data_IF_982657213308
#
_entry.id   IF_982657213308
#
_cell.length_a   1.000
_cell.length_b   1.000
_cell.length_c   1.000
_cell.angle_alpha   90.00
_cell.angle_beta   90.00
_cell.angle_gamma   90.00
#
_symmetry.space_group_name_H-M   'P 1'
#
loop_
_entity.id
_entity.type
_entity.pdbx_description
1 polymer ?
#
# COMPACT_ATOMS: atom_id res chain seq x y z
N UNK A 1 16.66 10.09 7.84
CA UNK A 1 18.08 9.69 8.00
C UNK A 1 19.19 10.56 8.85
N UNK A 2 19.10 10.34 9.70
CA UNK A 2 20.29 11.16 10.15
C UNK A 2 21.27 10.48 9.81
N UNK A 3 22.46 11.81 8.94
CA UNK A 3 23.77 11.82 8.50
C UNK A 3 24.65 12.80 8.93
N UNK A 4 25.91 12.98 8.01
CA UNK A 4 26.34 14.13 8.62
C UNK A 4 26.02 15.66 8.04
N UNK A 5 25.09 15.55 7.13
CA UNK A 5 24.76 16.75 6.61
C UNK A 5 23.54 17.26 7.33
N UNK A 6 23.54 16.90 8.45
CA UNK A 6 21.93 17.15 9.73
C UNK A 6 22.62 17.52 10.61
N UNK A 7 22.73 19.22 10.75
CA UNK A 7 22.92 20.55 11.68
C UNK A 7 22.13 20.68 12.41
N UNK A 8 22.21 20.96 14.08
CA UNK A 8 21.80 21.05 14.97
C UNK A 8 20.30 22.06 14.72
N UNK A 9 20.61 23.01 13.45
CA UNK A 9 19.56 23.96 13.12
C UNK A 9 18.45 23.06 12.51
N UNK A 10 18.53 21.92 11.81
CA UNK A 10 17.80 21.35 10.99
C UNK A 10 17.24 20.37 12.15
N UNK A 11 17.84 19.96 12.94
CA UNK A 11 17.13 19.25 14.22
C UNK A 11 16.11 20.09 15.19
N UNK A 12 16.08 21.02 14.94
CA UNK A 12 15.63 22.48 16.05
C UNK A 12 14.21 22.15 15.37
N UNK A 13 14.44 22.35 13.98
CA UNK A 13 13.41 22.90 13.38
C UNK A 13 12.45 21.48 13.04
N UNK A 14 13.07 20.22 12.80
CA UNK A 14 11.96 18.94 12.79
C UNK A 14 11.35 18.99 14.50
N UNK A 15 12.15 19.01 15.35
CA UNK A 15 11.79 18.82 16.60
C UNK A 15 10.37 20.37 17.02
N UNK A 16 10.45 21.35 16.42
CA UNK A 16 9.59 22.67 16.46
C UNK A 16 8.14 21.85 15.15
N UNK A 17 8.46 21.46 14.57
CA UNK A 17 7.10 21.04 13.59
C UNK A 17 6.65 19.72 14.47
N UNK A 18 7.39 18.51 15.10
CA UNK A 18 6.67 17.75 15.77
C UNK A 18 5.92 18.20 16.82
N UNK A 19 6.56 19.18 17.43
CA UNK A 19 5.77 19.98 18.74
C UNK A 19 4.35 20.86 18.02
N UNK A 20 4.45 21.38 16.82
CA UNK A 20 3.63 21.93 16.32
C UNK A 20 2.15 20.96 15.87
N UNK A 21 2.88 19.35 15.10
CA UNK A 21 2.27 18.66 15.33
C UNK A 21 1.37 17.81 16.41
N UNK A 22 1.87 18.40 17.27
CA UNK A 22 1.13 17.10 18.95
C UNK A 22 0.08 18.44 18.97
N UNK A 23 0.23 20.12 19.26
CA UNK A 23 -0.17 20.72 19.51
C UNK A 23 -1.97 20.79 18.43
N UNK A 24 -1.69 20.58 17.40
CA UNK A 24 -2.67 20.45 16.00
C UNK A 24 -3.49 19.46 16.25
N UNK A 25 -2.99 18.27 16.75
CA UNK A 25 -3.48 17.01 17.30
C UNK A 25 -4.40 17.25 18.38
N UNK A 26 -3.88 17.69 19.65
CA UNK A 26 -4.80 17.92 20.57
C UNK A 26 -5.75 18.84 20.58
N UNK A 27 -5.37 19.67 19.89
CA UNK A 27 -6.47 20.96 19.75
C UNK A 27 -7.44 20.43 18.68
N UNK A 28 -7.20 19.08 18.03
CA UNK A 28 -8.10 18.44 16.68
C UNK A 28 -8.20 19.60 15.67
N UNK A 29 -7.16 20.38 14.98
CA UNK A 29 -7.40 21.67 14.30
C UNK A 29 -7.72 21.22 13.03
N UNK A 30 -8.85 22.24 12.52
CA UNK A 30 -9.20 21.52 11.10
C UNK A 30 -8.32 21.51 10.23
N UNK A 31 -7.98 20.28 9.08
CA UNK A 31 -7.34 19.76 8.28
C UNK A 31 -7.44 21.29 7.34
N UNK A 32 -7.94 21.88 6.99
CA UNK A 32 -7.44 22.76 5.95
C UNK A 32 -6.86 23.81 6.09
N UNK A 33 -6.23 23.72 7.86
CA UNK A 33 -5.26 24.74 8.24
C UNK A 33 -4.01 24.08 8.65
N UNK A 34 -4.05 22.55 8.87
CA UNK A 34 -2.89 21.75 9.13
C UNK A 34 -2.41 21.48 7.43
N UNK A 35 -2.96 20.75 6.66
CA UNK A 35 -2.74 20.42 5.29
C UNK A 35 -3.60 21.16 4.48
N UNK A 36 -3.09 22.22 3.99
CA UNK A 36 -4.19 22.92 3.09
C UNK A 36 -4.07 22.81 1.28
N UNK A 37 -2.86 22.23 1.26
CA UNK A 37 -2.50 21.50 -0.42
C UNK A 37 -3.17 19.93 -0.43
N UNK A 38 -3.16 19.00 0.73
CA UNK A 38 -3.85 18.03 0.83
C UNK A 38 -5.64 18.59 0.32
N UNK A 39 -6.28 19.26 1.39
CA UNK A 39 -7.52 19.54 1.11
C UNK A 39 -8.07 19.85 -0.46
N UNK A 40 -6.96 20.53 -1.07
CA UNK A 40 -7.34 21.37 -2.77
C UNK A 40 -7.11 20.26 -3.35
N UNK A 41 -6.76 19.11 -3.06
CA UNK A 41 -6.31 17.93 -4.03
C UNK A 41 -7.53 17.02 -3.57
N UNK A 42 -8.15 17.09 -2.14
CA UNK A 42 -8.81 15.98 -1.15
C UNK A 42 -9.96 16.78 -0.62
N UNK A 43 -10.79 16.97 -0.98
CA UNK A 43 -11.60 18.17 -0.37
C UNK A 43 -12.84 17.15 0.33
N UNK A 44 -12.82 16.47 0.51
CA UNK A 44 -13.72 15.40 1.21
C UNK A 44 -13.42 15.32 2.35
N UNK A 45 -12.31 15.63 3.08
CA UNK A 45 -11.51 15.48 4.13
C UNK A 45 -11.52 17.06 4.71
N UNK A 46 -12.15 18.46 4.46
CA UNK A 46 -12.26 19.36 4.45
C UNK A 46 -12.52 19.73 5.80
N UNK A 47 -14.14 18.86 6.43
CA UNK A 47 -14.74 19.01 7.68
C UNK A 47 -14.40 18.58 8.58
N UNK A 48 -13.19 17.72 8.17
CA UNK A 48 -12.29 16.81 9.85
C UNK A 48 -11.13 17.43 10.23
N UNK A 49 -11.40 17.19 11.38
CA UNK A 49 -9.91 17.97 12.19
C UNK A 49 -8.89 17.13 12.34
N UNK A 50 -7.64 17.15 12.43
CA UNK A 50 -6.28 16.27 12.12
C UNK A 50 -6.51 14.51 12.89
N UNK A 51 -7.24 15.33 14.22
CA UNK A 51 -7.02 13.71 15.14
C UNK A 51 -7.87 12.85 14.56
N UNK A 52 -9.25 13.57 13.80
CA UNK A 52 -10.95 13.00 13.48
C UNK A 52 -10.36 11.93 12.46
N UNK A 53 -9.58 12.27 11.46
CA UNK A 53 -8.77 11.70 10.19
C UNK A 53 -7.97 10.74 10.99
N UNK A 54 -6.79 10.87 11.63
CA UNK A 54 -6.01 9.79 12.04
C UNK A 54 -6.76 8.83 13.13
N UNK A 55 -7.95 9.26 13.74
CA UNK A 55 -8.87 7.96 14.29
C UNK A 55 -9.64 6.98 13.47
N UNK A 56 -10.20 7.72 12.04
CA UNK A 56 -10.77 6.73 11.22
C UNK A 56 -9.38 6.12 10.71
N UNK A 57 -8.37 6.39 10.22
CA UNK A 57 -7.49 5.65 9.69
C UNK A 57 -7.01 4.83 10.63
N UNK A 58 -6.69 4.77 12.21
CA UNK A 58 -6.61 4.12 13.00
C UNK A 58 -7.42 2.60 13.56
N UNK A 59 -8.58 3.41 12.75
CA UNK A 59 -9.96 2.42 13.79
C UNK A 59 -9.94 1.49 12.55
N UNK A 60 -9.61 1.60 11.17
CA UNK A 60 -9.50 0.73 9.79
C UNK A 60 -8.35 -0.39 10.40
N UNK A 61 -6.77 0.19 10.29
CA UNK A 61 -6.03 -0.72 10.92
C UNK A 61 -6.20 -1.24 12.00
N UNK A 62 -7.14 -1.09 13.12
CA UNK A 62 -7.46 -2.20 14.15
C UNK A 62 -8.96 -2.88 13.73
N UNK A 63 -9.29 -2.74 12.94
CA UNK A 63 -10.49 -3.38 12.40
C UNK A 63 -10.42 -4.61 11.82
N UNK A 64 -9.30 -4.50 11.09
CA UNK A 64 -8.62 -5.28 10.28
C UNK A 64 -7.57 -5.85 10.77
N UNK A 65 -7.03 -5.84 11.94
CA UNK A 65 -5.41 -6.67 12.58
C UNK A 65 -4.70 -6.37 11.51
N UNK A 66 -4.24 -5.58 10.84
CA UNK A 66 -3.16 -5.07 9.98
C UNK A 66 -1.79 -5.65 10.40
N UNK A 67 -1.52 -5.53 11.35
CA UNK A 67 -0.20 -5.61 11.89
C UNK A 67 -0.27 -7.34 12.02
N UNK A 68 -1.35 -8.06 12.51
CA UNK A 68 -1.08 -9.83 12.10
C UNK A 68 -1.35 -9.62 10.75
N UNK A 69 -1.99 -9.68 9.56
CA UNK A 69 -2.01 -9.75 8.55
C UNK A 69 -0.80 -9.78 7.62
N UNK A 70 0.21 -8.33 8.01
CA UNK A 70 0.89 -8.04 7.91
C UNK A 70 2.47 -9.04 8.16
N UNK A 71 2.22 -9.73 9.20
CA UNK A 71 2.81 -10.76 9.97
C UNK A 71 2.65 -12.25 9.04
N UNK A 72 1.57 -12.25 9.08
CA UNK A 72 0.84 -13.47 8.69
C UNK A 72 1.08 -13.75 7.01
N UNK A 73 1.30 -12.75 6.21
CA UNK A 73 1.12 -13.11 5.13
C UNK A 73 2.94 -13.52 5.06
N UNK A 74 3.74 -12.64 5.76
CA UNK A 74 5.19 -13.05 4.84
C UNK A 74 5.75 -14.43 5.72
N UNK A 75 4.61 -14.74 6.63
CA UNK A 75 4.95 -15.76 7.44
C UNK A 75 4.59 -16.92 6.69
N UNK A 76 3.60 -16.50 5.98
CA UNK A 76 2.68 -17.85 4.54
C UNK A 76 3.76 -18.58 3.87
N UNK A 77 3.09 -19.58 3.60
CA UNK A 77 3.95 -20.91 2.61
C UNK A 77 3.82 -19.84 1.47
N UNK A 78 5.08 -20.00 0.60
CA UNK A 78 5.93 -19.35 -0.87
C UNK A 78 5.78 -20.80 -1.20
N UNK A 79 5.18 -20.87 -2.49
CA UNK A 79 5.36 -22.06 -3.38
C UNK A 79 5.94 -21.22 -4.86
N UNK A 80 7.26 -21.80 -4.61
CA UNK A 80 7.85 -21.77 -6.42
C UNK A 80 7.36 -22.16 -7.38
N UNK A 81 6.69 -22.12 -8.26
CA UNK A 81 6.03 -22.82 -9.56
C UNK A 81 7.23 -22.69 -10.56
N UNK A 82 7.75 -21.90 -11.07
CA UNK A 82 9.01 -21.87 -11.50
C UNK A 82 9.92 -20.72 -11.28
N UNK A 83 11.09 -20.93 -12.39
CA UNK A 83 12.09 -19.97 -11.88
C UNK A 83 12.19 -18.64 -11.35
N UNK A 84 12.72 -17.86 -11.29
CA UNK A 84 12.08 -16.15 -11.59
C UNK A 84 13.14 -15.92 -13.01
N UNK A 85 14.08 -16.79 -13.56
CA UNK A 85 14.50 -16.53 -15.07
C UNK A 85 13.60 -17.37 -16.04
N UNK A 86 12.94 -17.93 -15.76
CA UNK A 86 11.55 -18.51 -16.26
C UNK A 86 10.64 -17.72 -16.19
N UNK A 87 9.67 -17.09 -15.56
CA UNK A 87 8.72 -16.62 -15.24
C UNK A 87 9.43 -14.94 -16.26
N UNK A 88 10.31 -14.77 -16.16
CA UNK A 88 11.27 -13.48 -16.86
C UNK A 88 10.72 -13.89 -18.18
N UNK A 89 11.49 -14.78 -18.66
CA UNK A 89 11.02 -15.39 -20.13
C UNK A 89 9.83 -15.39 -20.74
N UNK A 90 9.11 -15.52 -19.61
CA UNK A 90 7.51 -15.56 -20.09
C UNK A 90 6.74 -14.03 -19.85
N UNK A 91 7.26 -13.36 -19.51
CA UNK A 91 6.98 -11.56 -19.36
C UNK A 91 7.66 -11.17 -20.95
N UNK A 92 8.98 -11.54 -20.96
CA UNK A 92 9.63 -11.31 -22.40
C UNK A 92 8.81 -11.40 -23.66
N UNK A 93 8.41 -12.52 -23.51
CA UNK A 93 7.62 -12.84 -24.58
C UNK A 93 6.27 -12.76 -24.83
N UNK A 94 5.82 -12.02 -23.58
CA UNK A 94 4.33 -11.80 -23.78
C UNK A 94 3.29 -12.46 -23.08
N UNK A 95 3.36 -13.68 -22.75
CA UNK A 95 3.12 -14.66 -22.16
C UNK A 95 2.81 -15.00 -20.74
N UNK A 96 2.38 -13.51 -20.64
CA UNK A 96 1.65 -13.02 -19.34
C UNK A 96 0.14 -12.51 -19.42
N UNK A 97 -0.62 -12.75 -18.57
CA UNK A 97 -1.90 -12.20 -18.59
C UNK A 97 -2.24 -11.07 -16.88
N UNK A 98 -2.93 -10.13 -17.19
CA UNK A 98 -3.71 -8.80 -16.75
C UNK A 98 -4.73 -9.71 -15.65
N UNK A 99 -4.24 -9.92 -14.05
CA UNK A 99 -5.72 -10.55 -13.62
C UNK A 99 -5.93 -9.75 -12.41
N UNK A 100 -7.27 -9.99 -12.01
CA UNK A 100 -8.17 -8.76 -11.20
C UNK A 100 -7.70 -9.56 -9.61
N UNK A 101 -7.20 -8.80 -8.39
CA UNK A 101 -6.96 -9.20 -7.27
C UNK A 101 -7.88 -10.50 -6.87
N UNK A 102 -9.51 -10.19 -7.17
CA UNK A 102 -10.12 -11.32 -6.82
C UNK A 102 -9.82 -12.90 -7.31
N UNK A 103 -8.90 -12.81 -8.49
CA UNK A 103 -8.66 -14.05 -9.44
C UNK A 103 -7.16 -14.48 -9.18
N UNK A 104 -6.63 -14.38 -8.60
CA UNK A 104 -5.09 -14.43 -8.39
C UNK A 104 -5.10 -15.56 -7.22
N UNK A 105 -5.82 -15.98 -6.56
CA UNK A 105 -5.59 -17.15 -5.64
C UNK A 105 -4.89 -18.60 -6.61
N UNK A 106 -3.73 -19.11 -6.20
CA UNK A 106 -3.16 -20.21 -7.31
C UNK A 106 -2.46 -19.91 -8.68
N UNK A 107 -2.38 -18.33 -8.94
CA UNK A 107 -1.85 -17.58 -9.97
C UNK A 107 -0.26 -17.74 -9.57
N UNK A 108 0.16 -17.88 -10.52
CA UNK A 108 2.11 -17.08 -10.50
C UNK A 108 2.45 -16.01 -10.81
N UNK A 109 2.85 -15.15 -9.84
CA UNK A 109 3.53 -13.45 -10.62
C UNK A 109 4.10 -13.89 -11.63
N UNK A 110 4.47 -13.03 -12.69
CA UNK A 110 5.33 -12.68 -13.31
C UNK A 110 6.30 -11.91 -12.85
N UNK A 111 5.99 -10.59 -11.81
CA UNK A 111 6.46 -9.28 -11.37
C UNK A 111 6.67 -9.55 -10.04
N UNK A 112 7.75 -8.77 -9.50
CA UNK A 112 7.58 -8.55 -7.69
C UNK A 112 6.45 -7.73 -7.54
N UNK A 113 6.24 -8.49 -6.17
CA UNK A 113 4.96 -8.00 -5.39
C UNK A 113 5.62 -7.40 -4.43
N UNK A 114 5.60 -5.78 -3.79
CA UNK A 114 6.33 -5.41 -2.86
C UNK A 114 5.27 -4.32 -2.04
N UNK A 115 4.90 -4.63 -1.23
CA UNK A 115 3.88 -3.97 -0.55
C UNK A 115 4.69 -2.88 0.57
N UNK A 116 3.90 -1.56 1.02
CA UNK A 116 4.30 -0.73 1.76
C UNK A 116 3.83 -0.36 2.90
N UNK A 117 3.76 -0.55 4.11
CA UNK A 117 4.72 -0.98 4.77
C UNK A 117 5.16 -3.12 4.25
N UNK A 118 5.67 -3.41 5.02
CA UNK A 118 7.48 -3.26 5.55
C UNK A 118 8.18 -2.11 3.98
N UNK A 119 7.88 -2.62 2.84
CA UNK A 119 8.61 -2.80 1.76
C UNK A 119 10.10 -3.44 0.99
N UNK A 120 9.27 -4.63 1.58
CA UNK A 120 10.70 -5.61 0.97
C UNK A 120 9.26 -6.55 0.16
N UNK A 121 10.05 -7.41 -1.14
CA UNK A 121 9.25 -8.34 -1.72
C UNK A 121 8.69 -9.64 -0.91
N UNK A 122 7.04 -9.63 -1.25
CA UNK A 122 6.26 -10.12 -0.75
C UNK A 122 6.45 -11.26 -1.28
N UNK A 123 6.16 -11.56 -2.93
CA UNK A 123 6.07 -12.33 -4.01
C UNK A 123 7.58 -12.03 -4.74
N UNK A 124 8.36 -12.96 -5.35
CA UNK A 124 9.30 -13.07 -6.40
C UNK A 124 8.65 -13.31 -7.88
N UNK A 125 8.48 -13.25 -8.96
CA UNK A 125 8.66 -13.60 -10.43
C UNK A 125 8.40 -15.47 -10.08
N UNK A 126 7.53 -16.02 -10.48
CA UNK A 126 7.42 -17.63 -10.46
C UNK A 126 6.47 -17.86 -9.26
N UNK A 127 6.43 -17.38 -8.58
CA UNK A 127 5.90 -17.97 -7.40
C UNK A 127 4.31 -18.18 -7.33
N UNK A 128 3.58 -18.35 -6.46
CA UNK A 128 1.94 -18.71 -6.66
C UNK A 128 1.60 -17.41 -5.48
N UNK A 129 0.18 -17.02 -5.45
CA UNK A 129 -0.36 -16.45 -4.61
C UNK A 129 -1.21 -17.20 -4.00
N UNK A 130 -0.87 -17.03 -2.47
CA UNK A 130 -1.78 -18.07 -1.68
C UNK A 130 -3.01 -16.87 -0.83
N UNK A 131 -4.06 -17.64 -0.79
CA UNK A 131 -5.06 -17.07 0.19
C UNK A 131 -4.98 -15.60 0.88
N UNK A 132 -3.72 -15.99 1.73
CA UNK A 132 -3.31 -14.78 2.86
C UNK A 132 -2.49 -13.51 2.02
N UNK A 133 -2.04 -13.74 0.66
CA UNK A 133 -1.80 -12.56 0.25
C UNK A 133 -2.65 -12.14 -0.49
N UNK A 134 -3.47 -12.99 -1.18
CA UNK A 134 -4.73 -12.04 -1.61
C UNK A 134 -6.02 -11.44 -0.66
N UNK A 135 -6.10 -12.13 0.69
CA UNK A 135 -6.80 -11.00 1.66
C UNK A 135 -6.06 -10.24 1.97
N UNK A 136 -4.33 -10.35 2.11
CA UNK A 136 -4.05 -8.74 1.86
C UNK A 136 -4.25 -7.75 0.53
N UNK A 137 -4.15 -8.05 -0.29
CA UNK A 137 -4.36 -6.96 -1.19
C UNK A 137 -5.32 -6.87 -1.44
N UNK A 138 -6.50 -7.59 -1.18
CA UNK A 138 -7.97 -6.93 -0.73
C UNK A 138 -8.10 -5.79 0.24
N UNK A 139 -7.67 -6.18 1.11
CA UNK A 139 -7.68 -4.78 2.39
C UNK A 139 -6.65 -4.09 1.63
N UNK A 140 -5.72 -3.41 1.15
CA UNK A 140 -5.08 -2.53 -0.09
C UNK A 140 -6.11 -1.83 -0.34
N UNK A 141 -6.30 -2.43 -1.41
CA UNK A 141 -8.12 -2.50 -1.93
C UNK A 141 -8.58 -1.40 -1.38
N UNK A 142 -9.83 -1.86 -0.42
CA UNK A 142 -10.39 -1.37 1.01
C UNK A 142 -9.84 -0.02 1.04
N UNK A 143 -8.82 0.02 1.69
CA UNK A 143 -8.45 1.03 2.07
C UNK A 143 -8.22 2.28 1.27
N UNK A 144 -7.53 1.63 0.55
CA UNK A 144 -7.10 2.53 -0.76
C UNK A 144 -8.65 3.44 -0.97
N UNK A 145 -10.04 2.84 -1.54
CA UNK A 145 -10.49 3.48 -2.08
C UNK A 145 -11.51 3.70 -0.72
N UNK A 146 -11.18 3.49 0.26
CA UNK A 146 -11.71 4.78 1.64
C UNK A 146 -11.15 5.72 2.07
N UNK A 147 -9.75 5.76 1.58
CA UNK A 147 -8.70 6.86 1.91
C UNK A 147 -7.91 7.45 0.58
N UNK A 148 -8.46 8.32 -0.17
CA UNK A 148 -7.65 8.85 -1.23
C UNK A 148 -6.40 9.60 -0.35
N UNK A 149 -5.89 9.49 -1.25
CA UNK A 149 -4.66 10.36 -0.67
C UNK A 149 -3.93 9.81 0.16
N UNK A 150 -4.03 8.38 1.54
CA UNK A 150 -3.37 8.08 2.28
C UNK A 150 -3.11 6.70 1.45
N UNK A 151 -3.33 6.50 0.14
CA UNK A 151 -2.96 5.50 -0.19
C UNK A 151 -2.01 4.33 0.24
N UNK A 152 -1.86 2.96 0.51
CA UNK A 152 -1.14 2.01 0.47
C UNK A 152 -0.30 1.36 -0.61
N UNK A 153 0.72 2.21 -1.19
CA UNK A 153 1.75 1.44 -2.03
C UNK A 153 1.93 0.15 -2.20
N UNK A 154 1.83 -0.77 -3.73
CA UNK A 154 1.91 -1.81 -3.88
C UNK A 154 2.88 -2.04 -4.94
N UNK A 155 4.17 -1.94 -5.28
CA UNK A 155 4.82 -2.76 -6.51
C UNK A 155 4.38 -3.71 -6.87
N UNK A 156 4.07 -4.06 -8.09
CA UNK A 156 3.54 -4.81 -8.70
C UNK A 156 1.91 -5.21 -8.82
N UNK A 157 1.19 -4.04 -7.84
CA UNK A 157 -0.26 -3.94 -7.94
C UNK A 157 -0.24 -2.70 -9.36
N UNK A 158 -1.06 -3.11 -10.17
CA UNK A 158 -1.65 -2.03 -10.95
C UNK A 158 -3.00 -1.78 -11.20
N UNK A 159 -3.21 -0.52 -10.87
CA UNK A 159 -4.47 0.23 -10.96
C UNK A 159 -5.00 0.12 -12.12
N UNK A 160 -6.41 -0.01 -13.01
CA UNK A 160 -6.64 0.34 -13.93
C UNK A 160 -7.93 0.78 -13.64
N UNK A 161 -8.50 2.18 -14.84
CA UNK A 161 -9.76 2.44 -14.79
C UNK A 161 -10.13 1.90 -15.55
N UNK A 162 -11.48 1.19 -15.21
CA UNK A 162 -12.17 0.29 -16.38
C UNK A 162 -14.09 0.85 -15.74
N UNK A 163 -14.88 1.67 -17.37
CA UNK A 163 -16.13 1.98 -17.23
C UNK A 163 -16.58 2.89 -15.78
N UNK A 164 -15.48 4.10 -15.07
CA UNK A 164 -15.54 4.21 -14.06
C UNK A 164 -14.95 3.71 -12.32
N UNK A 165 -15.15 2.37 -12.47
CA UNK A 165 -14.28 1.84 -11.67
C UNK A 165 -12.87 1.53 -11.62
N UNK A 166 -11.95 1.92 -10.46
CA UNK A 166 -10.53 1.46 -10.19
C UNK A 166 -11.12 0.03 -10.08
N UNK A 167 -10.61 -0.45 -10.99
CA UNK A 167 -9.87 -2.25 -10.67
C UNK A 167 -8.57 -2.39 -10.43
N UNK A 168 -7.72 -3.25 -9.43
CA UNK A 168 -6.75 -3.15 -8.91
C UNK A 168 -6.20 -5.01 -9.37
N UNK A 169 -5.19 -5.22 -10.01
CA UNK A 169 -5.08 -6.20 -11.00
C UNK A 169 -3.47 -6.59 -10.93
N UNK A 170 -2.95 -7.38 -10.87
CA UNK A 170 -1.59 -7.94 -11.50
C UNK A 170 -1.51 -8.83 -12.35
N UNK A 171 0.14 -8.70 -12.76
CA UNK A 171 0.67 -9.79 -14.50
C UNK A 171 1.08 -10.96 -13.52
N UNK A 172 0.57 -11.58 -14.02
CA UNK A 172 0.87 -13.05 -13.75
C UNK A 172 1.32 -13.88 -15.00
N UNK A 173 1.52 -14.92 -15.05
CA UNK A 173 2.00 -16.13 -16.25
C UNK A 173 0.70 -16.52 -16.73
N UNK A 174 0.63 -16.78 -17.72
CA UNK A 174 -0.63 -16.97 -18.68
C UNK A 174 -0.36 -18.89 -18.20
N UNK A 175 -1.71 -19.35 -17.95
CA UNK A 175 -1.32 -20.71 -17.42
C UNK A 175 -0.57 -22.00 -18.63
N UNK A 176 -0.27 -22.41 -17.81
CA UNK A 176 0.88 -23.40 -18.66
C UNK A 176 -0.29 -24.47 -18.68
#
# INVERSE_FOLDING_TARGET
>A
MFTIGITKGRWNTLVTELQQFKDAYDQNQPLWRVMPEFITKNPRYEKLGLRDLCQQIHDVYKARDVARLTTEMYLSEMVPAMRPTDAWSMMAHREIERVSIDDLEGRVTAMLVTPYPPGIPLLIPGEVFNKTIVDYLKFVREFNERFPGFESDCHGLVKELREGVVHYCVDCVKHL
#
